data_IF_515392622900
#
_entry.id   IF_515392622900
#
_cell.length_a   1.000
_cell.length_b   1.000
_cell.length_c   1.000
_cell.angle_alpha   90.00
_cell.angle_beta   90.00
_cell.angle_gamma   90.00
#
_symmetry.space_group_name_H-M   'P 1'
#
loop_
_entity.id
_entity.type
_entity.pdbx_description
1 polymer ?
#
# COMPACT_ATOMS: atom_id res chain seq x y z
N UNK A 1 -15.83 -7.05 7.21
CA UNK A 1 -16.10 -6.88 6.23
C UNK A 1 -15.19 -6.79 4.83
N UNK A 2 -14.88 -7.18 4.07
CA UNK A 2 -13.45 -6.70 3.26
C UNK A 2 -14.44 -5.65 1.83
N UNK A 3 -13.51 -4.24 2.85
CA UNK A 3 -14.00 -3.03 1.74
C UNK A 3 -13.38 -3.61 0.20
N UNK A 4 -11.95 -3.69 -0.26
CA UNK A 4 -11.88 -4.25 -1.12
C UNK A 4 -11.35 -5.28 -2.09
N UNK A 5 -12.01 -5.92 -3.13
CA UNK A 5 -11.38 -6.82 -3.77
C UNK A 5 -9.77 -6.90 -4.19
N UNK A 6 -9.18 -5.78 -4.80
CA UNK A 6 -7.61 -5.74 -5.18
C UNK A 6 -7.12 -4.57 -4.87
N UNK A 7 -7.73 -3.27 -4.85
CA UNK A 7 -7.10 -2.16 -4.70
C UNK A 7 -6.53 -1.48 -3.52
N UNK A 8 -6.87 -2.15 -2.26
CA UNK A 8 -6.01 -2.00 -1.24
C UNK A 8 -5.49 -0.32 -0.48
N UNK A 9 -4.57 0.44 -0.39
CA UNK A 9 -4.43 1.59 0.29
C UNK A 9 -4.34 2.87 -0.68
N UNK A 10 -4.41 2.17 -2.42
CA UNK A 10 -4.34 2.86 -3.26
C UNK A 10 -5.46 3.20 -3.96
N UNK A 11 -6.72 2.63 -2.77
CA UNK A 11 -8.35 3.11 -2.67
C UNK A 11 -8.71 4.65 -3.13
N UNK A 12 -7.66 5.32 -2.13
CA UNK A 12 -7.55 6.90 -1.93
C UNK A 12 -7.72 7.74 -3.01
N UNK A 13 -6.76 6.92 -4.31
CA UNK A 13 -7.01 7.54 -5.75
C UNK A 13 -8.56 7.42 -6.28
N UNK A 14 -9.05 6.56 -6.23
CA UNK A 14 -10.09 5.88 -6.71
C UNK A 14 -10.24 6.04 -8.43
N UNK A 15 -10.92 6.17 -9.07
CA UNK A 15 -10.76 6.28 -10.82
C UNK A 15 -9.38 6.74 -11.34
N UNK A 16 -8.90 7.83 -10.52
CA UNK A 16 -7.64 8.35 -10.88
C UNK A 16 -6.26 7.86 -11.34
N UNK A 17 -5.52 8.36 -12.25
CA UNK A 17 -4.18 7.61 -12.54
C UNK A 17 -3.73 6.43 -13.35
N UNK A 18 -5.08 5.60 -13.32
CA UNK A 18 -4.97 4.65 -14.12
C UNK A 18 -4.83 3.22 -13.57
N UNK A 19 -4.62 2.15 -13.82
CA UNK A 19 -4.53 0.85 -13.03
C UNK A 19 -3.16 0.34 -13.26
N UNK A 20 -2.41 0.53 -14.07
CA UNK A 20 -0.39 0.63 -14.19
C UNK A 20 0.05 1.42 -12.92
N UNK A 21 0.30 2.21 -12.70
CA UNK A 21 0.52 3.53 -11.75
C UNK A 21 0.19 3.08 -10.71
N UNK A 22 -1.18 2.86 -10.46
CA UNK A 22 -1.67 2.22 -9.32
C UNK A 22 -1.62 1.28 -8.46
N UNK A 23 -1.16 -0.13 -9.34
CA UNK A 23 -0.41 -1.24 -9.23
C UNK A 23 1.04 -1.15 -8.74
N UNK A 24 1.67 -0.04 -9.57
CA UNK A 24 3.10 0.66 -8.77
C UNK A 24 3.12 1.08 -7.30
N UNK A 25 2.50 1.54 -7.32
CA UNK A 25 2.54 2.88 -6.45
C UNK A 25 1.90 1.95 -4.88
N UNK A 26 0.94 0.97 -4.87
CA UNK A 26 0.86 0.26 -4.06
C UNK A 26 2.02 -0.54 -3.39
N UNK A 27 2.95 -1.19 -4.43
CA UNK A 27 3.85 -2.09 -3.98
C UNK A 27 4.85 -1.02 -2.66
N UNK A 28 4.83 0.53 -3.31
CA UNK A 28 5.75 1.30 -2.63
C UNK A 28 5.02 2.23 -1.17
N UNK A 29 4.02 2.09 -1.47
CA UNK A 29 3.27 2.58 -0.44
C UNK A 29 3.04 1.51 0.75
N UNK A 30 2.73 0.22 0.38
CA UNK A 30 2.38 -1.03 1.37
C UNK A 30 4.02 -0.75 2.25
N UNK A 31 5.21 -0.86 1.29
CA UNK A 31 6.52 -1.08 2.01
C UNK A 31 6.62 0.20 3.02
N UNK A 32 6.68 1.62 2.64
CA UNK A 32 6.48 2.30 3.29
C UNK A 32 5.84 2.94 4.09
N UNK A 33 4.83 2.17 4.71
CA UNK A 33 3.44 2.61 5.68
C UNK A 33 3.68 0.70 6.47
N UNK A 34 5.37 -0.15 6.01
CA UNK A 34 5.05 -0.96 6.82
C UNK A 34 5.59 -0.55 8.21
N UNK A 35 5.43 -1.56 9.44
CA UNK A 35 6.49 -1.34 10.46
C UNK A 35 7.53 -2.28 10.41
N UNK A 36 8.65 -1.76 10.12
CA UNK A 36 10.10 -2.45 10.18
C UNK A 36 10.25 -2.72 12.03
N UNK A 37 11.08 -4.18 12.36
CA UNK A 37 12.05 -4.63 13.14
C UNK A 37 12.68 -3.87 13.37
N UNK A 38 13.26 -2.65 14.00
CA UNK A 38 14.50 -2.46 14.35
C UNK A 38 15.60 -3.76 15.06
N UNK A 39 16.47 -3.14 14.06
CA UNK A 39 17.94 -4.43 14.61
C UNK A 39 18.26 -3.94 15.65
N UNK A 40 18.30 -2.86 16.12
CA UNK A 40 18.75 -2.97 17.53
C UNK A 40 17.93 -2.62 18.85
N UNK A 41 17.18 -2.67 19.56
CA UNK A 41 15.87 -2.74 19.77
C UNK A 41 14.84 -3.79 20.30
N UNK A 42 14.58 -4.83 18.86
CA UNK A 42 13.72 -5.52 18.36
C UNK A 42 12.49 -4.89 18.18
N UNK A 43 12.00 -3.47 18.58
CA UNK A 43 10.86 -3.45 18.39
C UNK A 43 10.18 -2.35 16.83
#
# INVERSE_FOLDING_TARGET
>A
AKRTKKVGITGKYGTRYGASLRKMVKKMEVTQHSKYTCTFCGK
#
